data_IF_638882844779
#
_entry.id   IF_638882844779
#
_cell.length_a   1.000
_cell.length_b   1.000
_cell.length_c   1.000
_cell.angle_alpha   90.00
_cell.angle_beta   90.00
_cell.angle_gamma   90.00
#
_symmetry.space_group_name_H-M   'P 1'
#
loop_
_entity.id
_entity.type
_entity.pdbx_description
1 polymer ?
#
# COMPACT_ATOMS: atom_id res chain seq x y z
N UNK A 1 -6.99 11.70 -16.99
CA UNK A 1 -5.42 11.17 -16.13
C UNK A 1 -4.84 11.69 -15.72
N UNK A 2 -5.70 11.52 -13.93
CA UNK A 2 -5.10 12.31 -12.73
C UNK A 2 -3.59 11.67 -12.43
N UNK A 3 -2.72 12.54 -12.09
CA UNK A 3 -1.34 12.03 -11.69
C UNK A 3 -1.56 11.33 -10.58
N UNK A 4 -1.17 9.87 -10.36
CA UNK A 4 -1.23 9.12 -9.14
C UNK A 4 -0.59 9.83 -7.81
N UNK A 5 -0.68 9.28 -6.81
CA UNK A 5 -0.49 9.84 -5.32
C UNK A 5 1.16 9.98 -5.23
N UNK A 6 1.80 9.10 -5.69
CA UNK A 6 3.03 8.41 -5.87
C UNK A 6 4.20 9.85 -6.51
N UNK A 7 3.47 10.32 -7.76
CA UNK A 7 3.64 11.59 -9.02
C UNK A 7 3.53 12.54 -8.19
N UNK A 8 2.25 12.88 -7.32
CA UNK A 8 2.19 14.08 -6.54
C UNK A 8 3.08 14.53 -5.71
N UNK A 9 3.56 12.99 -4.69
CA UNK A 9 4.74 13.44 -3.52
C UNK A 9 5.62 13.28 -4.05
N UNK A 10 6.19 13.12 -5.05
CA UNK A 10 7.93 12.68 -5.30
C UNK A 10 8.26 14.45 -6.38
N UNK A 11 6.72 14.82 -6.74
CA UNK A 11 6.62 16.30 -7.43
C UNK A 11 6.96 17.44 -6.61
N UNK A 12 6.22 16.98 -5.40
CA UNK A 12 6.48 18.17 -4.29
C UNK A 12 7.54 17.90 -3.52
N UNK A 13 8.19 17.27 -3.56
CA UNK A 13 9.97 16.85 -3.02
C UNK A 13 10.88 17.38 -3.61
N UNK A 14 10.65 17.28 -5.26
CA UNK A 14 11.72 18.35 -5.69
C UNK A 14 11.47 20.31 -5.89
N UNK A 15 10.64 20.44 -5.83
CA UNK A 15 10.10 22.05 -5.92
C UNK A 15 10.08 22.69 -4.23
N UNK A 16 11.47 23.25 -3.65
CA UNK A 16 11.13 24.37 -3.23
C UNK A 16 13.09 24.39 -2.97
N UNK A 17 13.74 25.56 -2.41
CA UNK A 17 13.66 26.97 -3.87
C UNK A 17 15.08 27.22 -4.44
N UNK A 18 14.75 27.94 -5.36
CA UNK A 18 15.87 28.84 -5.68
C UNK A 18 15.58 30.34 -6.09
N UNK A 19 15.86 31.65 -4.99
CA UNK A 19 15.34 32.96 -5.36
C UNK A 19 16.11 33.08 -6.71
N UNK A 20 15.33 33.87 -7.44
CA UNK A 20 15.81 35.00 -8.53
C UNK A 20 15.00 36.12 -8.27
N UNK A 21 15.17 37.38 -8.83
CA UNK A 21 14.62 38.54 -8.20
C UNK A 21 13.86 39.03 -9.31
N UNK A 22 12.58 39.81 -9.00
CA UNK A 22 12.03 40.91 -9.75
C UNK A 22 10.93 40.15 -10.25
N UNK A 23 9.59 40.37 -9.80
CA UNK A 23 8.16 41.22 -10.34
C UNK A 23 7.16 40.88 -9.05
N UNK A 24 6.62 41.62 -8.35
CA UNK A 24 5.38 41.81 -7.89
C UNK A 24 4.40 41.17 -8.20
N UNK A 25 3.80 40.11 -7.66
CA UNK A 25 2.36 39.62 -7.91
C UNK A 25 2.26 39.28 -6.17
N UNK A 26 0.84 40.14 -5.95
CA UNK A 26 0.05 39.94 -4.86
C UNK A 26 -0.81 38.65 -4.84
N UNK A 27 -0.06 37.58 -4.16
CA UNK A 27 -0.35 36.17 -4.32
C UNK A 27 -0.77 36.14 -2.78
N UNK A 28 -2.44 36.47 -2.20
CA UNK A 28 -2.49 36.10 -0.98
C UNK A 28 -2.24 34.53 -0.47
N UNK A 29 -1.54 34.67 0.13
CA UNK A 29 -0.78 33.10 1.06
C UNK A 29 -1.86 33.36 2.31
N UNK A 30 -2.79 32.20 2.38
CA UNK A 30 -3.59 31.72 3.87
C UNK A 30 -2.29 30.73 4.46
N UNK A 31 -1.67 31.68 5.51
CA UNK A 31 -0.95 30.94 6.34
C UNK A 31 -2.13 30.45 7.43
N UNK A 32 -2.47 29.37 7.23
CA UNK A 32 -2.86 28.37 8.54
C UNK A 32 -1.40 27.81 9.55
N UNK A 33 -1.54 28.28 10.32
CA UNK A 33 -0.53 28.28 11.71
C UNK A 33 -0.43 26.65 11.79
N UNK A 34 0.52 25.42 11.62
CA UNK A 34 0.34 24.63 12.60
C UNK A 34 0.98 24.75 13.97
N UNK A 35 0.18 24.60 14.58
CA UNK A 35 0.37 24.14 16.30
C UNK A 35 1.34 23.25 16.44
N UNK A 36 2.31 23.59 16.38
CA UNK A 36 3.44 22.06 17.31
C UNK A 36 3.48 22.29 18.61
N UNK A 37 2.57 21.38 19.19
CA UNK A 37 2.63 21.25 20.72
C UNK A 37 2.08 19.84 21.07
N UNK A 38 2.92 18.88 21.52
CA UNK A 38 2.38 17.55 21.97
C UNK A 38 3.50 16.27 21.52
N UNK A 39 4.39 16.44 22.80
CA UNK A 39 5.40 15.04 23.10
C UNK A 39 4.06 14.20 23.73
N UNK A 40 4.29 13.41 22.65
CA UNK A 40 3.77 11.55 23.02
C UNK A 40 5.25 10.55 22.47
N UNK A 41 5.80 10.56 23.25
CA UNK A 41 6.76 9.35 22.94
C UNK A 41 5.89 8.04 23.42
N UNK A 42 5.49 6.78 22.59
CA UNK A 42 5.03 5.90 23.04
C UNK A 42 5.31 4.94 21.47
N UNK A 43 6.26 4.16 22.34
CA UNK A 43 6.65 2.85 21.27
C UNK A 43 7.23 2.88 20.21
N UNK A 44 8.35 2.85 20.99
CA UNK A 44 9.63 2.08 19.76
C UNK A 44 9.36 0.96 19.98
N UNK A 45 8.08 -0.04 19.38
CA UNK A 45 8.38 -1.18 18.99
C UNK A 45 9.73 -1.65 18.69
N UNK A 46 10.18 -2.08 19.37
CA UNK A 46 11.45 -2.97 18.95
C UNK A 46 10.34 -4.06 18.17
N UNK A 47 10.30 -4.00 17.38
CA UNK A 47 10.50 -4.53 15.75
C UNK A 47 11.84 -5.15 15.50
N UNK A 48 12.23 -6.01 16.49
CA UNK A 48 13.47 -6.72 16.07
C UNK A 48 13.91 -6.54 14.15
N UNK A 49 15.06 -5.50 14.14
CA UNK A 49 15.44 -4.79 12.86
C UNK A 49 14.86 -6.43 11.92
N UNK A 50 13.82 -5.68 11.66
CA UNK A 50 13.06 -6.35 10.52
C UNK A 50 13.80 -6.50 8.95
N UNK A 51 14.21 -6.98 8.46
CA UNK A 51 14.46 -7.36 6.93
C UNK A 51 13.64 -6.43 6.58
N UNK A 52 13.85 -5.35 6.06
CA UNK A 52 13.35 -4.31 5.39
C UNK A 52 12.68 -4.60 4.36
N UNK A 53 11.33 -3.68 3.37
CA UNK A 53 10.71 -4.10 2.66
C UNK A 53 11.38 -5.24 1.70
N UNK A 54 12.47 -5.03 1.33
CA UNK A 54 13.53 -5.72 0.64
C UNK A 54 13.53 -7.06 0.91
N UNK A 55 13.46 -7.71 2.38
CA UNK A 55 13.73 -9.00 2.52
C UNK A 55 12.33 -9.74 2.61
N UNK A 56 11.52 -9.08 2.22
CA UNK A 56 9.97 -9.55 2.32
C UNK A 56 9.80 -10.88 1.13
N UNK A 57 9.46 -11.86 0.66
CA UNK A 57 8.92 -12.65 0.19
C UNK A 57 7.86 -11.51 -0.61
N UNK A 58 8.30 -11.59 -2.28
CA UNK A 58 7.28 -10.95 -3.27
C UNK A 58 5.50 -11.57 -2.78
N UNK A 59 5.87 -12.32 -2.48
CA UNK A 59 3.89 -12.49 -2.11
C UNK A 59 3.11 -12.49 -0.93
N UNK A 60 4.36 -11.51 -0.10
CA UNK A 60 3.70 -11.40 1.41
C UNK A 60 4.08 -9.91 1.11
N UNK A 61 4.29 -9.09 0.39
CA UNK A 61 4.60 -7.78 -0.11
C UNK A 61 2.90 -7.24 0.32
N UNK A 62 2.81 -5.54 0.83
CA UNK A 62 1.81 -4.84 1.17
C UNK A 62 1.88 -3.96 0.40
N UNK A 63 1.02 -2.96 0.48
CA UNK A 63 0.85 -1.77 0.00
C UNK A 63 2.26 -0.88 0.10
N UNK A 64 2.08 -0.88 1.80
CA UNK A 64 3.01 -0.12 2.97
C UNK A 64 4.58 -0.51 2.77
N UNK A 65 4.49 -1.56 2.20
CA UNK A 65 6.15 -2.48 1.93
C UNK A 65 6.37 -1.17 0.59
N UNK A 66 5.54 -1.37 -0.31
CA UNK A 66 5.66 -0.91 -1.78
C UNK A 66 6.43 0.72 -1.59
N UNK A 67 5.40 1.49 -0.28
CA UNK A 67 5.35 2.75 0.28
C UNK A 67 7.22 2.57 0.79
N UNK A 68 7.29 2.06 1.56
CA UNK A 68 8.87 2.21 1.48
C UNK A 68 9.92 1.89 1.21
N UNK A 69 9.80 1.23 0.14
CA UNK A 69 10.85 1.10 -1.06
C UNK A 69 10.60 2.22 -1.99
N UNK A 70 9.35 2.89 -2.10
CA UNK A 70 9.90 3.89 -3.22
C UNK A 70 10.66 4.57 -2.51
N UNK A 71 10.07 5.28 -1.16
CA UNK A 71 10.87 5.84 -0.06
C UNK A 71 12.35 6.35 -0.27
N UNK A 72 13.00 5.08 -0.10
CA UNK A 72 14.07 4.92 -0.29
C UNK A 72 14.67 4.69 -1.53
N UNK A 73 14.39 4.07 -2.64
CA UNK A 73 14.77 4.18 -3.79
C UNK A 73 14.73 5.92 -4.80
N UNK A 74 13.65 6.41 -3.98
CA UNK A 74 13.47 8.08 -4.53
C UNK A 74 14.57 9.19 -3.54
N UNK A 75 14.76 8.65 -2.92
CA UNK A 75 16.30 9.37 -1.92
C UNK A 75 17.10 8.74 -2.33
N UNK A 76 17.88 7.65 -3.36
CA UNK A 76 19.06 7.23 -4.00
C UNK A 76 19.15 7.76 -4.69
N UNK A 77 17.74 7.83 -5.95
CA UNK A 77 17.82 8.42 -7.21
C UNK A 77 18.28 10.19 -7.20
N UNK A 78 17.76 10.16 -6.43
CA UNK A 78 17.96 11.69 -5.75
C UNK A 78 18.81 12.51 -5.51
N UNK A 79 19.67 11.80 -4.72
CA UNK A 79 21.50 11.76 -4.58
C UNK A 79 22.48 11.47 -5.62
N UNK A 80 22.07 10.42 -6.54
CA UNK A 80 22.82 10.29 -7.99
C UNK A 80 22.22 11.55 -9.27
N UNK A 81 21.04 12.13 -8.70
CA UNK A 81 20.68 12.99 -9.80
C UNK A 81 21.08 14.87 -9.53
N UNK A 82 21.67 14.65 -8.16
CA UNK A 82 22.65 15.90 -7.79
C UNK A 82 23.60 15.64 -8.13
N UNK A 83 24.11 14.85 -8.69
CA UNK A 83 26.03 15.05 -9.07
C UNK A 83 26.32 15.76 -10.27
N UNK A 84 27.05 16.37 -10.16
CA UNK A 84 27.43 17.71 -11.09
C UNK A 84 27.88 17.62 -12.85
N UNK A 85 27.91 15.87 -12.83
CA UNK A 85 28.34 15.57 -14.18
C UNK A 85 26.88 15.88 -15.15
N UNK A 86 27.25 16.71 -16.42
CA UNK A 86 25.87 17.82 -17.09
C UNK A 86 25.16 16.29 -18.15
N UNK A 87 25.65 15.30 -17.84
CA UNK A 87 24.45 14.32 -18.95
C UNK A 87 23.89 13.37 -17.81
N UNK A 88 24.47 13.00 -16.57
CA UNK A 88 23.99 12.60 -15.22
C UNK A 88 22.58 12.74 -14.71
N UNK A 89 22.36 13.99 -15.00
CA UNK A 89 20.96 14.58 -14.24
C UNK A 89 19.82 13.97 -15.08
N UNK A 90 19.88 14.71 -16.14
CA UNK A 90 18.77 14.40 -17.07
C UNK A 90 18.68 12.87 -17.38
N UNK A 91 20.04 11.72 -17.37
CA UNK A 91 19.43 10.09 -17.45
C UNK A 91 18.74 9.29 -15.94
N UNK A 92 19.26 10.04 -15.18
CA UNK A 92 18.92 10.09 -13.68
C UNK A 92 17.22 10.29 -14.07
N UNK A 93 17.02 11.45 -14.28
CA UNK A 93 15.13 11.79 -14.24
C UNK A 93 14.73 10.37 -14.94
N UNK A 94 15.29 10.69 -16.14
CA UNK A 94 14.13 9.27 -16.91
C UNK A 94 14.06 8.14 -16.61
N UNK A 95 15.36 7.20 -16.00
CA UNK A 95 15.18 6.31 -15.27
C UNK A 95 14.54 6.47 -14.26
N UNK A 96 14.22 7.56 -13.17
CA UNK A 96 13.51 7.86 -11.59
C UNK A 96 12.27 7.52 -12.39
N UNK A 97 11.20 8.13 -13.41
CA UNK A 97 10.17 8.04 -13.74
C UNK A 97 10.02 6.83 -14.66
N UNK A 98 10.96 5.96 -14.84
CA UNK A 98 10.61 4.32 -15.44
C UNK A 98 10.32 3.44 -14.03
N UNK A 99 11.06 4.38 -12.81
CA UNK A 99 11.48 3.12 -11.67
C UNK A 99 10.01 3.51 -10.98
N UNK A 100 8.92 4.56 -11.05
CA UNK A 100 7.93 5.03 -10.57
C UNK A 100 7.42 4.42 -11.16
N UNK A 101 6.89 4.56 -12.50
CA UNK A 101 6.02 3.55 -13.65
C UNK A 101 5.67 2.27 -13.09
N UNK A 102 7.23 1.22 -12.62
CA UNK A 102 7.53 0.05 -11.94
C UNK A 102 6.84 -0.36 -10.71
N UNK A 103 6.71 0.68 -10.00
CA UNK A 103 6.51 0.43 -8.19
C UNK A 103 4.46 0.74 -8.45
N UNK A 104 4.15 1.56 -9.01
CA UNK A 104 2.73 1.87 -9.67
C UNK A 104 2.09 0.31 -10.02
N UNK A 105 2.96 -0.31 -11.20
CA UNK A 105 2.47 -1.63 -11.50
C UNK A 105 2.27 -2.68 -10.35
N UNK A 106 3.05 -2.27 -9.36
CA UNK A 106 3.93 -3.72 -8.36
C UNK A 106 2.86 -3.27 -7.04
N UNK A 107 2.10 -1.96 -7.05
CA UNK A 107 1.34 -1.34 -6.08
C UNK A 107 0.33 -2.02 -6.31
N UNK A 108 -0.66 -2.25 -7.63
CA UNK A 108 -1.23 -2.33 -8.45
C UNK A 108 -1.39 -3.73 -8.14
N UNK A 109 -0.74 -4.49 -8.58
CA UNK A 109 -0.66 -5.86 -8.45
C UNK A 109 -0.54 -6.80 -6.97
N UNK A 110 0.34 -5.91 -5.61
CA UNK A 110 -0.08 -6.56 -4.25
C UNK A 110 -1.14 -6.27 -3.96
N UNK A 111 -1.71 -5.25 -4.66
CA UNK A 111 -3.11 -4.18 -3.77
C UNK A 111 -4.12 -5.10 -4.48
N UNK A 112 -4.00 -5.87 -5.28
CA UNK A 112 -5.27 -6.65 -6.10
C UNK A 112 -5.17 -8.14 -5.86
N UNK A 113 -3.88 -8.52 -5.34
CA UNK A 113 -3.64 -9.54 -4.93
C UNK A 113 -3.97 -9.88 -3.31
N UNK A 114 -3.98 -8.97 -2.77
CA UNK A 114 -4.20 -8.71 -1.67
C UNK A 114 -6.03 -8.74 -1.56
N UNK A 115 -6.58 -7.83 -2.09
CA UNK A 115 -8.37 -7.70 -2.21
C UNK A 115 -8.47 -9.45 -2.71
N UNK A 116 -8.08 -9.87 -3.85
CA UNK A 116 -8.28 -11.27 -4.28
C UNK A 116 -8.59 -12.26 -3.28
N UNK A 117 -7.12 -12.56 -2.43
CA UNK A 117 -7.08 -13.02 -1.35
C UNK A 117 -8.31 -12.99 -0.41
N UNK A 118 -8.45 -11.81 0.17
CA UNK A 118 -9.84 -11.88 1.18
C UNK A 118 -10.96 -12.11 1.08
N UNK A 119 -11.21 -11.18 -0.73
CA UNK A 119 -12.44 -11.79 -1.10
C UNK A 119 -12.23 -13.63 -1.10
N UNK A 120 -11.72 -14.59 -1.33
CA UNK A 120 -11.66 -16.14 -1.58
C UNK A 120 -11.93 -16.64 -0.05
N UNK A 121 -10.98 -15.95 0.77
CA UNK A 121 -11.31 -16.18 2.07
C UNK A 121 -12.84 -15.86 2.72
N UNK A 122 -13.49 -14.83 2.64
CA UNK A 122 -14.81 -14.78 2.60
C UNK A 122 -15.77 -15.88 2.42
N UNK A 123 -15.42 -15.51 1.07
CA UNK A 123 -16.33 -16.92 0.31
C UNK A 123 -15.97 -18.35 0.30
N UNK A 124 -14.77 -18.59 0.95
CA UNK A 124 -14.66 -20.09 1.87
C UNK A 124 -15.01 -20.28 2.78
N UNK A 125 -15.39 -19.31 3.84
CA UNK A 125 -15.52 -18.71 5.31
C UNK A 125 -17.68 -19.14 5.31
N UNK A 126 -18.19 -18.72 4.14
CA UNK A 126 -19.46 -18.80 4.00
C UNK A 126 -19.72 -19.98 3.73
N UNK A 127 -19.15 -20.42 2.39
CA UNK A 127 -19.08 -22.27 2.06
C UNK A 127 -19.23 -22.89 3.25
N UNK A 128 -18.09 -22.76 4.16
CA UNK A 128 -17.50 -23.75 5.25
C UNK A 128 -19.34 -23.68 6.04
N UNK A 129 -19.65 -22.77 6.20
CA UNK A 129 -20.61 -22.59 6.93
C UNK A 129 -22.01 -23.05 6.80
N UNK A 130 -23.00 -23.05 5.47
CA UNK A 130 -23.58 -23.80 4.56
C UNK A 130 -23.23 -24.93 4.58
N UNK A 131 -22.34 -25.35 4.55
CA UNK A 131 -21.79 -26.90 4.40
C UNK A 131 -21.92 -27.42 6.08
N UNK A 132 -21.34 -27.03 6.93
CA UNK A 132 -22.05 -27.44 8.21
C UNK A 132 -23.36 -27.24 8.80
N UNK A 133 -24.02 -26.44 8.07
CA UNK A 133 -25.19 -26.22 8.00
C UNK A 133 -25.95 -27.80 7.76
N UNK A 134 -25.57 -27.75 6.28
CA UNK A 134 -26.32 -28.92 5.95
C UNK A 134 -26.23 -30.07 6.29
N UNK A 135 -24.59 -30.15 6.99
CA UNK A 135 -24.75 -31.28 7.96
C UNK A 135 -25.42 -31.51 8.87
N UNK A 136 -25.88 -30.41 10.02
CA UNK A 136 -26.44 -30.54 10.74
C UNK A 136 -28.31 -30.98 10.33
N UNK A 137 -28.36 -30.35 9.75
CA UNK A 137 -29.51 -30.84 8.96
C UNK A 137 -29.81 -31.93 9.03
N UNK A 138 -28.93 -32.57 8.08
CA UNK A 138 -28.75 -34.24 7.55
C UNK A 138 -28.94 -34.94 9.00
N UNK A 139 -28.23 -34.79 9.75
CA UNK A 139 -28.27 -35.65 11.43
C UNK A 139 -29.64 -35.42 11.60
N UNK A 140 -30.31 -34.32 11.56
CA UNK A 140 -31.50 -33.71 12.37
C UNK A 140 -32.64 -34.39 11.58
N UNK A 141 -32.58 -34.04 10.36
CA UNK A 141 -33.55 -34.79 9.24
C UNK A 141 -33.34 -36.07 9.40
N UNK A 142 -32.80 -36.93 9.74
CA UNK A 142 -32.40 -38.32 9.50
C UNK A 142 -32.79 -39.15 11.12
N UNK A 143 -33.62 -38.52 12.18
CA UNK A 143 -34.11 -38.63 13.56
C UNK A 143 -35.59 -38.76 13.31
N UNK A 144 -36.42 -38.48 12.31
CA UNK A 144 -37.60 -38.18 12.59
C UNK A 144 -38.78 -38.98 11.87
N UNK A 145 -38.07 -40.23 10.82
CA UNK A 145 -38.76 -41.07 10.26
C UNK A 145 -38.87 -42.50 10.16
N UNK A 146 -38.77 -42.97 11.58
CA UNK A 146 -38.62 -44.15 11.58
C UNK A 146 -39.76 -44.39 12.46
N UNK A 147 -40.75 -44.89 11.62
CA UNK A 147 -42.57 -45.20 12.14
C UNK A 147 -42.42 -46.74 11.61
N UNK A 148 -42.14 -47.53 12.95
CA UNK A 148 -42.25 -49.16 12.81
C UNK A 148 -43.55 -49.36 12.79
N UNK A 149 -44.14 -49.06 11.17
CA UNK A 149 -45.83 -49.41 10.78
C UNK A 149 -45.92 -50.75 11.54
N UNK A 150 -47.23 -50.83 12.50
CA UNK A 150 -47.67 -51.75 13.03
C UNK A 150 -47.49 -53.32 12.13
N UNK A 151 -46.71 -53.91 12.49
CA UNK A 151 -46.75 -55.76 11.71
C UNK A 151 -47.85 -55.77 12.91
N UNK A 152 -49.44 -56.24 12.00
CA UNK A 152 -50.18 -57.67 12.68
C UNK A 152 -51.41 -57.52 12.08
#
# INVERSE_FOLDING_TARGET
>A
AGAGPLFVTLSRMQAQPQRCEGEEEEEEEEEEEEEEGGGGGRGRSNHSASEGPFGKSPFHLTAEDVYDISYILGRELHTLGTEPQAELPARVARLQFKVVSILEMLETLVGENHLAVEALKLERDSLKRELEDLRQQVTSGTAGEVNPGPNK
#
